data_IF_125524989547
#
_entry.id   IF_125524989547
#
_cell.length_a   1.000
_cell.length_b   1.000
_cell.length_c   1.000
_cell.angle_alpha   90.00
_cell.angle_beta   90.00
_cell.angle_gamma   90.00
#
_symmetry.space_group_name_H-M   'P 1'
#
loop_
_entity.id
_entity.type
_entity.pdbx_description
1 polymer ?
#
# COMPACT_ATOMS: atom_id res chain seq x y z
N UNK A 1 11.58 -4.73 -24.90
CA UNK A 1 10.73 -3.95 -23.79
C UNK A 1 11.82 -4.25 -22.49
N UNK A 2 12.68 -3.31 -22.25
CA UNK A 2 13.87 -2.80 -21.16
C UNK A 2 13.08 -3.29 -19.50
N UNK A 3 12.70 -4.68 -19.43
CA UNK A 3 12.65 -5.16 -17.94
C UNK A 3 14.09 -5.60 -17.84
N UNK A 4 13.92 -5.57 -16.52
CA UNK A 4 15.29 -6.20 -16.21
C UNK A 4 15.41 -7.87 -15.98
N UNK A 5 16.57 -8.20 -16.48
CA UNK A 5 17.13 -9.70 -16.56
C UNK A 5 16.30 -10.38 -15.25
N UNK A 6 16.65 -9.52 -13.97
CA UNK A 6 16.29 -10.50 -13.23
C UNK A 6 14.93 -9.92 -12.43
N UNK A 7 14.04 -9.25 -13.29
CA UNK A 7 12.75 -9.11 -12.89
C UNK A 7 11.51 -10.16 -13.24
N UNK A 8 11.31 -10.32 -11.60
CA UNK A 8 10.13 -11.98 -11.40
C UNK A 8 8.99 -12.03 -12.15
N UNK A 9 8.70 -13.14 -12.56
CA UNK A 9 8.01 -14.01 -13.79
C UNK A 9 6.39 -13.86 -12.38
N UNK A 10 6.67 -13.81 -11.22
CA UNK A 10 5.86 -14.14 -10.03
C UNK A 10 5.24 -12.65 -9.56
N UNK A 11 4.07 -12.16 -9.84
CA UNK A 11 3.49 -11.37 -9.15
C UNK A 11 3.29 -11.11 -7.70
N UNK A 12 3.73 -12.17 -7.29
CA UNK A 12 3.66 -11.97 -5.78
C UNK A 12 5.22 -12.02 -4.64
N UNK A 13 6.12 -12.15 -5.77
CA UNK A 13 7.37 -12.32 -5.34
C UNK A 13 8.28 -10.52 -5.12
N UNK A 14 8.42 -10.53 -4.09
CA UNK A 14 9.36 -8.90 -3.50
C UNK A 14 10.07 -8.74 -4.47
N UNK A 15 9.13 -7.73 -4.87
CA UNK A 15 11.04 -7.02 -6.09
C UNK A 15 11.81 -6.51 -5.03
N UNK A 16 13.46 -6.60 -5.55
CA UNK A 16 14.15 -5.80 -5.33
C UNK A 16 14.34 -4.17 -5.84
N UNK A 17 13.49 -2.60 -4.99
CA UNK A 17 13.75 -1.55 -5.61
C UNK A 17 14.39 -1.28 -6.82
N UNK A 18 15.58 -1.72 -6.77
CA UNK A 18 16.60 -1.45 -7.58
C UNK A 18 16.68 -2.36 -9.12
N UNK A 19 15.30 -3.69 -9.04
CA UNK A 19 14.90 -4.31 -10.54
C UNK A 19 13.51 -3.60 -10.92
N UNK A 20 14.09 -2.84 -12.31
CA UNK A 20 13.01 -2.15 -12.73
C UNK A 20 12.84 -2.35 -14.07
N UNK A 21 11.64 -2.16 -14.48
CA UNK A 21 11.51 -1.92 -16.00
C UNK A 21 11.74 -0.31 -15.90
N UNK A 22 12.70 0.19 -17.25
CA UNK A 22 12.96 1.27 -17.20
C UNK A 22 12.72 1.87 -18.57
N UNK A 23 12.22 2.93 -19.09
CA UNK A 23 11.38 3.22 -20.25
C UNK A 23 12.65 3.71 -21.41
N UNK A 24 13.97 3.67 -21.22
CA UNK A 24 14.93 3.75 -21.78
C UNK A 24 16.18 2.64 -22.05
N UNK A 25 16.97 2.79 -23.27
CA UNK A 25 18.06 1.52 -23.42
C UNK A 25 18.94 1.69 -21.62
N UNK A 26 19.12 0.66 -21.17
CA UNK A 26 19.70 0.25 -20.36
C UNK A 26 21.11 1.25 -20.11
N UNK A 27 21.66 1.29 -21.31
CA UNK A 27 23.16 2.38 -21.28
C UNK A 27 23.28 3.62 -20.32
N UNK A 28 21.76 4.12 -20.60
CA UNK A 28 20.98 5.40 -20.54
C UNK A 28 20.45 5.50 -18.22
N UNK A 29 20.51 3.65 -17.89
CA UNK A 29 20.12 3.82 -16.67
C UNK A 29 20.85 4.84 -15.43
N UNK A 30 22.58 4.91 -15.41
CA UNK A 30 23.06 5.47 -14.66
C UNK A 30 23.07 7.30 -14.44
N UNK A 31 22.92 7.70 -15.76
CA UNK A 31 22.72 8.59 -16.24
C UNK A 31 21.31 9.37 -15.99
N UNK A 32 19.90 9.00 -16.00
CA UNK A 32 18.73 9.26 -16.63
C UNK A 32 17.79 8.82 -15.58
N UNK A 33 18.15 7.70 -14.73
CA UNK A 33 17.04 6.97 -14.29
C UNK A 33 16.39 7.83 -13.18
N UNK A 34 16.98 8.78 -12.34
CA UNK A 34 16.31 9.45 -11.45
C UNK A 34 15.66 10.43 -12.64
N UNK A 35 16.17 11.10 -12.88
CA UNK A 35 15.08 11.66 -14.03
C UNK A 35 14.09 11.85 -14.62
N UNK A 36 13.62 10.10 -14.99
CA UNK A 36 12.57 9.60 -15.33
C UNK A 36 11.39 9.16 -14.31
N UNK A 37 11.67 9.15 -13.34
CA UNK A 37 10.94 8.67 -12.22
C UNK A 37 10.17 9.81 -11.31
N UNK A 38 8.99 9.46 -11.02
CA UNK A 38 8.53 10.25 -9.82
C UNK A 38 9.74 10.53 -8.74
N UNK A 39 10.20 11.95 -8.43
CA UNK A 39 11.40 12.48 -7.38
C UNK A 39 11.29 11.49 -6.57
N UNK A 40 9.89 11.30 -5.31
CA UNK A 40 10.23 10.41 -4.41
C UNK A 40 9.93 9.18 -4.11
N UNK A 41 9.81 8.15 -5.36
CA UNK A 41 9.28 6.83 -5.66
C UNK A 41 10.58 6.17 -5.14
N UNK A 42 12.10 6.35 -5.73
CA UNK A 42 13.03 5.38 -5.85
C UNK A 42 13.27 5.52 -4.20
N UNK A 43 14.14 6.53 -3.46
CA UNK A 43 13.84 6.46 -2.37
C UNK A 43 13.09 5.71 -1.56
N UNK A 44 11.76 6.28 -1.27
CA UNK A 44 10.87 5.86 -0.41
C UNK A 44 10.95 3.94 -0.82
N UNK A 45 10.82 3.48 -2.20
CA UNK A 45 10.53 2.34 -2.01
C UNK A 45 12.05 1.60 -1.46
N UNK A 46 13.03 2.09 -1.34
CA UNK A 46 14.24 1.41 -0.63
C UNK A 46 14.43 1.82 0.91
N UNK A 47 13.64 2.69 1.42
CA UNK A 47 12.97 2.53 2.85
C UNK A 47 12.06 2.15 2.87
N UNK A 48 10.99 1.80 2.40
CA UNK A 48 9.97 0.77 2.82
C UNK A 48 10.52 -0.45 2.93
N UNK A 49 11.69 -0.62 1.46
CA UNK A 49 12.23 -2.45 1.65
C UNK A 49 12.98 -2.34 3.23
N UNK A 50 13.73 -1.90 3.06
CA UNK A 50 14.69 -1.97 4.85
C UNK A 50 13.27 -1.45 6.02
N UNK A 51 12.60 -0.61 5.96
CA UNK A 51 11.65 -1.23 7.03
C UNK A 51 10.76 -1.81 7.00
N UNK A 52 10.30 -2.66 6.35
CA UNK A 52 9.96 -4.25 6.11
C UNK A 52 10.72 -4.96 6.85
N UNK A 53 11.77 -5.21 6.46
CA UNK A 53 13.01 -5.90 6.67
C UNK A 53 13.34 -5.92 8.31
N UNK A 54 13.15 -4.54 9.07
CA UNK A 54 13.08 -4.55 10.46
C UNK A 54 11.93 -5.43 10.59
N UNK A 55 10.81 -6.04 10.61
CA UNK A 55 9.60 -6.09 10.83
C UNK A 55 9.05 -5.17 11.20
N UNK A 56 9.03 -3.71 10.56
CA UNK A 56 7.64 -2.53 10.68
C UNK A 56 8.19 -1.49 12.10
N UNK A 57 9.62 -1.40 12.11
CA UNK A 57 10.03 -0.56 13.39
C UNK A 57 9.18 0.46 13.91
N UNK A 58 8.49 1.09 14.69
CA UNK A 58 8.34 2.44 14.94
C UNK A 58 6.83 2.94 14.58
N UNK A 59 5.78 1.78 13.89
CA UNK A 59 4.68 1.69 13.59
C UNK A 59 4.05 1.48 15.26
N UNK A 60 2.69 1.91 14.67
CA UNK A 60 2.23 1.50 15.84
C UNK A 60 1.45 0.06 16.03
N UNK A 61 1.19 -0.69 16.90
CA UNK A 61 0.86 -2.14 17.00
C UNK A 61 -0.16 -2.46 16.02
N UNK A 62 -0.92 -2.08 16.37
CA UNK A 62 -2.50 -2.15 15.37
C UNK A 62 -2.09 -2.48 13.97
N UNK A 63 -0.98 -1.41 13.40
CA UNK A 63 -0.26 -1.62 12.00
C UNK A 63 0.81 -2.86 11.87
N UNK A 64 1.29 -2.72 12.55
CA UNK A 64 2.44 -4.02 12.84
C UNK A 64 1.29 -5.43 12.53
N UNK A 65 0.19 -5.74 13.51
CA UNK A 65 -0.84 -6.56 13.56
C UNK A 65 -1.40 -6.90 12.02
N UNK A 66 -2.13 -5.86 11.51
CA UNK A 66 -2.86 -5.82 10.20
C UNK A 66 -1.52 -6.07 9.14
N UNK A 67 -0.30 -5.68 9.02
CA UNK A 67 0.74 -6.01 8.56
C UNK A 67 1.15 -7.43 8.38
N UNK A 68 1.64 -8.11 9.48
CA UNK A 68 1.68 -9.40 9.32
C UNK A 68 0.34 -10.22 9.19
N UNK A 69 -0.58 -9.41 9.50
CA UNK A 69 -1.88 -10.44 8.91
C UNK A 69 -1.51 -10.68 7.37
N UNK A 70 -1.96 -9.77 6.87
CA UNK A 70 -1.76 -9.65 5.11
C UNK A 70 -0.89 -10.50 4.28
N UNK A 71 0.36 -9.68 5.02
CA UNK A 71 1.41 -10.41 4.48
C UNK A 71 2.02 -11.49 4.59
N UNK A 72 1.86 -11.83 5.57
CA UNK A 72 3.00 -13.09 6.58
C UNK A 72 2.11 -14.12 6.62
N UNK A 73 0.56 -13.75 6.99
CA UNK A 73 -0.03 -14.82 7.49
C UNK A 73 -0.53 -15.66 6.43
N UNK A 74 -0.47 -17.04 6.12
CA UNK A 74 -1.35 -18.15 5.35
C UNK A 74 -2.75 -18.05 5.23
N UNK A 75 -3.03 -17.72 4.31
CA UNK A 75 -4.49 -17.40 4.00
C UNK A 75 -5.47 -18.46 3.25
N UNK A 76 -5.90 -19.54 3.67
CA UNK A 76 -6.87 -20.55 3.09
C UNK A 76 -8.04 -20.22 2.71
N UNK A 77 -8.76 -19.82 1.63
CA UNK A 77 -10.29 -19.66 1.19
C UNK A 77 -11.04 -20.83 0.41
N UNK A 78 -12.45 -21.20 0.92
CA UNK A 78 -12.85 -22.35 0.59
C UNK A 78 -12.92 -22.01 -0.73
N UNK A 79 -13.03 -23.16 -1.79
CA UNK A 79 -13.67 -22.62 -3.24
C UNK A 79 -14.74 -23.54 -3.02
N UNK A 80 -15.88 -23.34 -4.24
CA UNK A 80 -17.27 -23.76 -4.46
C UNK A 80 -17.20 -25.13 -4.76
N UNK A 81 -15.94 -26.21 -5.22
CA UNK A 81 -15.86 -27.28 -5.70
C UNK A 81 -15.20 -28.19 -3.96
N UNK A 82 -15.34 -27.30 -2.55
CA UNK A 82 -15.02 -28.11 -1.64
C UNK A 82 -13.47 -28.16 -1.28
N UNK A 83 -12.69 -27.30 -2.41
CA UNK A 83 -11.17 -27.24 -1.96
C UNK A 83 -10.96 -26.03 -1.74
N UNK A 84 -9.87 -25.89 -0.70
CA UNK A 84 -9.04 -24.66 -0.66
C UNK A 84 -7.95 -24.04 -1.88
N UNK A 85 -7.61 -22.83 -1.31
CA UNK A 85 -6.83 -22.01 -2.49
C UNK A 85 -5.81 -21.20 -1.40
N UNK A 86 -5.16 -21.08 -0.86
CA UNK A 86 -3.48 -20.07 -0.94
C UNK A 86 -4.45 -18.82 -1.21
N UNK A 87 -4.82 -18.01 -0.53
CA UNK A 87 -4.81 -16.59 -0.98
C UNK A 87 -3.44 -15.28 -1.20
N UNK A 88 -3.04 -14.74 -2.31
CA UNK A 88 -1.99 -13.88 -1.29
C UNK A 88 -2.21 -12.64 -1.87
N UNK A 89 -1.88 -11.38 -1.42
CA UNK A 89 -2.16 -10.11 -2.21
C UNK A 89 -0.80 -9.89 -3.02
N UNK A 90 -0.54 -9.00 -4.39
CA UNK A 90 0.16 -9.07 -4.92
C UNK A 90 1.39 -8.28 -4.12
N UNK A 91 2.41 -8.75 -4.75
CA UNK A 91 3.61 -7.43 -4.25
C UNK A 91 3.00 -5.77 -4.54
N UNK A 92 2.64 -5.61 -5.90
CA UNK A 92 2.64 -4.11 -5.64
C UNK A 92 1.20 -4.08 -4.54
N UNK A 93 0.27 -4.70 -4.54
CA UNK A 93 -1.00 -4.44 -3.85
C UNK A 93 -0.15 -4.12 -2.13
N UNK A 94 1.05 -5.06 -1.81
CA UNK A 94 1.76 -5.07 -0.18
C UNK A 94 2.23 -3.68 -0.28
N UNK A 95 3.33 -3.45 -1.34
CA UNK A 95 4.06 -2.35 -1.22
C UNK A 95 3.08 -0.63 -1.55
N UNK A 96 1.95 -0.77 -2.15
CA UNK A 96 0.99 0.54 -2.17
C UNK A 96 0.50 0.66 -0.56
N UNK A 97 0.22 0.04 0.51
CA UNK A 97 0.13 -0.34 1.38
C UNK A 97 0.57 -0.09 2.49
N UNK A 98 1.89 -0.92 2.34
CA UNK A 98 3.05 -0.32 3.45
C UNK A 98 4.15 0.39 3.03
N UNK A 99 3.79 1.64 1.75
CA UNK A 99 4.06 3.20 1.67
C UNK A 99 3.42 3.92 2.05
N UNK A 100 1.94 3.86 2.38
CA UNK A 100 1.25 4.69 2.93
C UNK A 100 1.01 4.32 4.33
N UNK A 101 1.13 3.00 5.21
CA UNK A 101 1.47 3.03 6.43
C UNK A 101 2.97 3.41 6.84
N UNK A 102 3.52 3.10 6.21
CA UNK A 102 5.43 3.64 6.60
C UNK A 102 5.44 5.37 6.76
N UNK A 103 4.46 6.05 5.70
CA UNK A 103 4.46 7.57 5.95
C UNK A 103 3.97 8.16 6.78
N UNK A 104 2.83 7.70 7.19
CA UNK A 104 1.97 7.96 8.14
C UNK A 104 2.32 7.50 9.39
N UNK A 105 2.20 6.24 9.68
CA UNK A 105 2.77 5.87 11.06
C UNK A 105 4.53 5.83 11.48
N UNK A 106 5.03 5.15 10.70
CA UNK A 106 6.31 5.36 10.97
C UNK A 106 7.34 6.41 10.90
N UNK A 107 6.91 7.19 10.27
CA UNK A 107 7.84 8.29 9.72
C UNK A 107 6.93 9.61 10.23
N UNK A 108 5.66 9.70 10.20
CA UNK A 108 4.62 10.60 10.76
C UNK A 108 4.73 12.10 10.33
N UNK A 109 5.12 11.60 8.54
CA UNK A 109 4.69 12.68 7.79
C UNK A 109 3.54 13.93 8.46
N UNK A 110 4.01 15.06 8.71
CA UNK A 110 3.00 15.85 8.72
C UNK A 110 2.45 16.91 7.44
N UNK A 111 3.78 17.22 6.90
CA UNK A 111 2.68 18.29 5.41
C UNK A 111 4.45 18.33 4.13
N UNK A 112 4.33 18.23 3.37
CA UNK A 112 5.01 18.60 2.07
C UNK A 112 6.44 19.13 2.67
N UNK A 113 7.20 19.29 3.36
CA UNK A 113 8.17 19.61 3.65
C UNK A 113 8.85 18.29 4.39
N UNK A 114 8.33 17.21 5.29
CA UNK A 114 8.50 15.86 5.14
C UNK A 114 8.75 15.24 4.26
N UNK A 115 7.78 15.13 3.43
CA UNK A 115 7.64 14.21 1.92
C UNK A 115 8.78 14.95 1.40
N UNK A 116 9.54 16.25 0.94
CA UNK A 116 10.65 16.25 0.29
C UNK A 116 11.74 15.86 1.03
N UNK A 117 12.25 15.33 1.99
CA UNK A 117 13.22 14.28 2.54
C UNK A 117 13.26 13.25 1.58
N UNK A 118 12.36 12.65 1.00
CA UNK A 118 12.85 11.56 0.23
C UNK A 118 13.31 12.05 -1.68
N UNK A 119 12.85 13.66 -1.86
CA UNK A 119 13.82 14.19 -3.01
C UNK A 119 14.99 13.91 -3.17
N UNK A 120 15.32 12.77 -3.82
CA UNK A 120 17.02 12.73 -4.24
C UNK A 120 17.51 13.64 -5.48
N UNK A 121 16.24 13.89 -6.47
CA UNK A 121 16.51 14.80 -7.25
C UNK A 121 16.97 15.81 -7.51
N UNK A 122 16.08 16.73 -5.94
CA UNK A 122 16.46 18.15 -5.75
C UNK A 122 15.44 18.55 -6.98
N UNK A 123 14.84 17.97 -7.58
CA UNK A 123 13.85 18.87 -8.43
C UNK A 123 11.87 19.16 -8.18
N UNK A 124 12.17 19.01 -7.02
CA UNK A 124 10.88 19.60 -6.45
C UNK A 124 11.25 20.65 -5.37
N UNK A 125 10.24 21.65 -5.23
CA UNK A 125 10.51 22.29 -4.19
C UNK A 125 8.80 22.75 -3.57
N UNK A 126 8.68 22.81 -2.35
CA UNK A 126 7.10 23.16 -0.79
C UNK A 126 6.33 24.21 -2.04
N UNK A 127 6.69 24.95 -2.91
CA UNK A 127 6.41 25.99 -3.63
C UNK A 127 5.35 25.47 -5.03
N UNK A 128 5.71 23.98 -5.41
CA UNK A 128 5.30 23.58 -6.07
C UNK A 128 3.75 22.72 -6.17
N UNK A 129 2.97 22.77 -4.51
CA UNK A 129 2.36 22.32 -3.59
C UNK A 129 1.55 23.41 -3.05
N UNK A 130 0.51 23.73 -3.62
CA UNK A 130 -0.69 24.59 -2.96
C UNK A 130 -1.88 24.28 -1.74
N UNK A 131 -1.40 22.97 -1.94
CA UNK A 131 -2.06 22.02 -0.89
C UNK A 131 -1.13 22.00 0.81
N UNK A 132 -1.85 22.42 1.68
CA UNK A 132 -1.39 22.62 3.05
C UNK A 132 -1.56 21.06 3.96
N UNK A 133 -2.70 20.30 3.22
CA UNK A 133 -3.06 19.26 4.14
C UNK A 133 -2.29 17.60 3.44
N UNK A 134 -2.06 16.86 4.06
CA UNK A 134 -1.51 15.26 3.87
C UNK A 134 -2.43 15.02 2.82
N UNK A 135 -2.03 14.66 1.64
CA UNK A 135 -2.54 13.97 0.64
C UNK A 135 -1.61 12.51 -0.01
N UNK A 136 -2.08 11.07 -0.21
CA UNK A 136 -1.38 10.32 -0.73
C UNK A 136 -2.12 9.74 -2.12
N UNK A 137 -1.40 9.87 -2.36
CA UNK A 137 -1.77 9.46 -4.12
C UNK A 137 -1.18 8.01 -4.34
N UNK A 138 -2.22 6.38 -4.87
CA UNK A 138 -1.58 5.57 -5.37
C UNK A 138 -1.87 5.24 -6.73
N UNK A 139 -0.73 5.15 -7.83
CA UNK A 139 -0.68 5.09 -9.24
C UNK A 139 -0.42 3.83 -9.37
N UNK A 140 -1.85 3.21 -9.84
CA UNK A 140 -1.86 1.14 -9.89
C UNK A 140 -2.76 1.25 -11.26
N UNK A 141 -1.56 0.35 -11.94
CA UNK A 141 -2.50 0.13 -13.05
C UNK A 141 -4.03 -0.25 -13.02
N UNK A 142 -4.34 -0.71 -14.37
CA UNK A 142 -6.07 -1.51 -14.04
C UNK A 142 -5.35 -2.94 -14.12
N UNK A 143 -6.67 -3.71 -13.73
CA UNK A 143 -6.50 -4.85 -13.22
C UNK A 143 -5.24 -5.10 -12.06
N UNK A 144 -4.58 -4.23 -11.46
CA UNK A 144 -3.69 -4.64 -10.53
C UNK A 144 -4.82 -4.65 -9.22
N UNK A 145 -5.71 -4.65 -8.80
CA UNK A 145 -6.88 -5.02 -7.61
C UNK A 145 -6.64 -3.44 -6.78
N UNK A 146 -6.87 -2.35 -7.62
CA UNK A 146 -6.97 -0.96 -6.66
C UNK A 146 -7.89 -1.10 -6.10
N UNK A 147 -9.33 -2.11 -5.99
CA UNK A 147 -10.43 -2.31 -4.60
C UNK A 147 -9.82 -2.80 -3.63
N UNK A 148 -8.89 -3.82 -3.74
CA UNK A 148 -8.27 -4.34 -2.76
C UNK A 148 -7.10 -3.47 -1.83
N UNK A 149 -6.83 -2.64 -2.88
CA UNK A 149 -5.60 -1.92 -1.87
C UNK A 149 -6.79 -0.79 -1.06
N UNK A 150 -7.52 -0.31 -1.67
CA UNK A 150 -8.43 0.14 -1.20
C UNK A 150 -9.55 -0.11 0.24
N UNK A 151 -9.85 -1.36 0.42
CA UNK A 151 -10.39 -2.03 1.63
C UNK A 151 -9.70 -2.74 2.41
N UNK A 152 -8.09 -2.80 2.40
CA UNK A 152 -6.75 -2.56 3.28
C UNK A 152 -6.89 -1.80 3.66
N UNK A 153 -6.64 -0.64 2.74
CA UNK A 153 -6.43 1.11 4.23
C UNK A 153 -7.87 1.35 4.81
N UNK A 154 -8.87 0.99 4.24
CA UNK A 154 -9.95 1.50 5.10
C UNK A 154 -9.81 0.59 6.36
N UNK A 155 -9.57 -0.81 6.40
CA UNK A 155 -9.62 -1.37 7.59
C UNK A 155 -8.66 -0.83 8.64
N UNK A 156 -7.09 -0.63 8.01
CA UNK A 156 -6.31 0.00 8.73
C UNK A 156 -6.47 1.14 9.62
N UNK A 157 -7.03 2.27 8.72
CA UNK A 157 -7.96 3.82 8.98
C UNK A 157 -8.60 3.23 10.48
N UNK A 158 -9.90 2.69 10.52
CA UNK A 158 -10.63 2.33 11.12
C UNK A 158 -10.08 1.57 12.52
N UNK A 159 -9.77 0.50 12.54
CA UNK A 159 -8.97 -0.38 13.56
C UNK A 159 -7.47 0.54 14.00
N UNK A 160 -6.94 1.23 13.31
CA UNK A 160 -5.68 2.59 13.65
C UNK A 160 -6.50 3.27 14.98
N UNK A 161 -7.67 4.12 14.28
CA UNK A 161 -8.46 4.79 14.73
C UNK A 161 -9.28 4.16 16.28
N UNK A 162 -9.56 2.88 15.95
CA UNK A 162 -10.07 2.12 17.43
C UNK A 162 -9.10 1.96 18.83
N UNK A 163 -7.82 1.58 17.99
CA UNK A 163 -7.10 1.24 18.94
C UNK A 163 -5.91 2.03 19.55
N UNK A 164 -5.51 2.59 18.78
CA UNK A 164 -4.47 3.98 18.72
C UNK A 164 -4.39 5.10 19.47
N UNK A 165 -4.59 5.37 20.85
CA UNK A 165 -4.94 6.48 21.61
C UNK A 165 -5.35 7.91 20.71
N UNK A 166 -3.73 7.90 20.31
CA UNK A 166 -3.56 9.49 18.87
C UNK A 166 -3.92 9.17 17.84
N UNK A 167 -4.38 8.57 17.50
CA UNK A 167 -4.94 8.32 15.92
C UNK A 167 -5.50 9.27 15.61
N UNK A 168 -5.35 9.89 14.61
CA UNK A 168 -6.40 11.16 13.86
C UNK A 168 -6.62 10.25 13.17
N UNK A 169 -6.70 9.34 12.16
CA UNK A 169 -7.25 8.60 11.40
C UNK A 169 -8.93 8.60 11.95
N UNK A 170 -9.74 8.42 10.47
CA UNK A 170 -10.74 8.24 10.45
C UNK A 170 -11.84 6.59 10.58
N UNK A 171 -13.01 6.72 11.36
CA UNK A 171 -13.50 5.53 11.12
C UNK A 171 -14.69 5.76 10.38
N UNK A 172 -14.86 6.96 9.98
CA UNK A 172 -16.03 6.84 8.68
C UNK A 172 -15.72 7.74 7.23
N UNK A 173 -15.65 7.40 6.22
CA UNK A 173 -15.06 7.16 4.86
C UNK A 173 -16.47 7.49 4.12
N UNK A 174 -15.79 8.07 2.88
CA UNK A 174 -16.66 8.58 1.85
C UNK A 174 -15.59 8.38 0.46
N UNK A 175 -16.16 7.38 -0.09
CA UNK A 175 -15.65 7.10 -1.47
C UNK A 175 -15.96 7.37 -2.85
N UNK A 176 -15.50 8.45 -3.43
CA UNK A 176 -16.14 8.59 -4.81
C UNK A 176 -15.78 8.14 -5.89
N UNK A 177 -16.70 8.19 -6.78
CA UNK A 177 -16.62 7.38 -8.16
C UNK A 177 -16.82 8.52 -9.20
N UNK A 178 -16.08 8.46 -10.52
CA UNK A 178 -16.08 9.39 -11.51
C UNK A 178 -17.36 9.26 -11.79
N UNK A 179 -18.30 8.27 -12.14
CA UNK A 179 -19.74 7.52 -12.34
C UNK A 179 -20.27 6.40 -12.14
N UNK A 180 -21.49 6.64 -12.53
CA UNK A 180 -22.29 5.29 -12.40
C UNK A 180 -21.98 4.00 -11.82
N UNK A 181 -21.36 3.81 -13.42
CA UNK A 181 -20.84 2.33 -13.64
C UNK A 181 -19.85 2.30 -13.11
N UNK A 182 -18.80 3.05 -12.65
CA UNK A 182 -17.23 2.74 -11.29
C UNK A 182 -18.04 2.81 -10.01
N UNK A 183 -19.25 3.71 -9.26
CA UNK A 183 -19.71 3.23 -8.54
C UNK A 183 -20.49 2.46 -7.96
N UNK A 184 -21.35 1.47 -9.28
CA UNK A 184 -22.11 0.28 -8.91
C UNK A 184 -20.96 -0.79 -8.76
N UNK A 185 -20.16 -0.65 -9.29
CA UNK A 185 -18.75 -1.87 -9.12
C UNK A 185 -18.31 -1.76 -7.95
N UNK A 186 -17.32 -0.46 -7.36
CA UNK A 186 -17.50 -0.42 -6.04
C UNK A 186 -18.41 -0.72 -4.86
N UNK A 187 -20.03 -0.38 -5.36
CA UNK A 187 -20.92 -0.97 -4.72
C UNK A 187 -21.10 -2.00 -4.23
N UNK A 188 -21.34 -3.06 -5.48
CA UNK A 188 -21.26 -4.26 -5.45
C UNK A 188 -20.04 -5.12 -4.44
N UNK A 189 -18.46 -4.27 -4.54
CA UNK A 189 -17.62 -5.35 -3.73
C UNK A 189 -18.18 -4.31 -2.63
N UNK A 190 -18.35 -3.13 -1.78
CA UNK A 190 -18.08 -2.93 -0.43
C UNK A 190 -20.10 -3.14 0.39
N UNK A 191 -21.14 -3.22 -0.43
CA UNK A 191 -22.14 -3.70 -0.37
C UNK A 191 -22.36 -4.55 0.96
N UNK A 192 -23.06 -4.16 2.05
CA UNK A 192 -23.11 -4.85 3.19
C UNK A 192 -21.41 -5.71 4.07
N UNK A 193 -20.10 -4.66 3.52
CA UNK A 193 -19.41 -5.03 4.35
C UNK A 193 -18.33 -6.13 3.24
N UNK A 194 -19.17 -6.70 2.43
CA UNK A 194 -18.94 -8.17 1.85
C UNK A 194 -17.40 -8.57 1.42
N UNK A 195 -16.75 -7.33 0.73
CA UNK A 195 -14.83 -7.11 0.33
C UNK A 195 -14.29 -7.47 1.97
N UNK A 196 -14.50 -7.05 3.24
CA UNK A 196 -13.89 -7.05 4.44
C UNK A 196 -14.39 -8.47 4.70
N UNK A 197 -14.82 -9.51 4.34
CA UNK A 197 -15.34 -10.76 4.89
C UNK A 197 -14.67 -11.87 3.99
N UNK A 198 -14.58 -11.69 2.33
CA UNK A 198 -14.92 -11.79 1.38
C UNK A 198 -13.39 -12.49 1.12
N UNK A 199 -12.34 -11.11 1.25
CA UNK A 199 -10.68 -11.50 1.46
C UNK A 199 -10.16 -11.33 2.61
N UNK A 200 -9.33 -11.68 2.88
CA UNK A 200 -8.54 -11.35 4.36
C UNK A 200 -8.38 -10.37 4.76
N UNK A 201 -9.36 -8.96 5.04
CA UNK A 201 -8.81 -8.17 5.03
C UNK A 201 -9.17 -7.97 6.90
N UNK A 202 -10.03 -8.83 7.28
CA UNK A 202 -10.43 -8.77 8.69
C UNK A 202 -9.55 -10.13 9.93
N UNK A 203 -8.56 -9.70 10.64
CA UNK A 203 -8.01 -11.07 11.55
C UNK A 203 -9.03 -11.45 11.98
N UNK A 204 -9.23 -12.59 12.44
CA UNK A 204 -10.39 -13.27 13.42
C UNK A 204 -9.64 -12.48 14.66
N UNK A 205 -10.88 -12.55 15.12
CA UNK A 205 -11.21 -12.04 16.74
C UNK A 205 -10.42 -12.52 17.64
N UNK A 206 -9.45 -11.91 18.59
CA UNK A 206 -8.29 -12.58 19.66
C UNK A 206 -7.26 -12.65 18.80
N UNK A 207 -6.98 -11.91 17.87
CA UNK A 207 -5.63 -12.29 16.96
C UNK A 207 -5.20 -10.65 17.60
N UNK A 208 -3.58 -11.28 18.13
CA UNK A 208 -2.88 -10.38 18.98
C UNK A 208 -3.61 -9.37 19.63
N UNK A 209 -4.92 -10.28 20.66
CA UNK A 209 -5.49 -9.67 21.61
C UNK A 209 -6.62 -8.88 22.02
N UNK A 210 -7.08 -8.28 20.30
CA UNK A 210 -7.78 -7.26 19.80
C UNK A 210 -9.24 -8.11 19.29
N UNK A 211 -9.89 -7.04 19.02
CA UNK A 211 -11.79 -7.77 18.32
C UNK A 211 -11.47 -7.13 16.75
N UNK A 212 -11.48 -8.32 15.89
CA UNK A 212 -11.50 -7.44 14.40
C UNK A 212 -12.65 -7.54 13.94
N UNK A 213 -13.82 -8.10 14.29
CA UNK A 213 -15.33 -8.14 13.09
C UNK A 213 -16.11 -7.97 14.49
#
# INVERSE_FOLDING_TARGET
>A
MAIHPDFPSSPYAILNPDVRWFPAAEILRESSYEKLLPPLVHELRKKVKAWRETGYVGAADTSVALLNWWFKKEHLLPKADGTTRTFQYYYAQREAVETVIYLYDAVRVKDKYDLLRFDSSGAVSASMFDEEWLRFVIKMATGSGKTKVMSLILAWCYFHKLYEPDSELARNFLVIAPNIIVLDRIRADFDGLRIFFTDPVLPDNGYEGQNWR
#
